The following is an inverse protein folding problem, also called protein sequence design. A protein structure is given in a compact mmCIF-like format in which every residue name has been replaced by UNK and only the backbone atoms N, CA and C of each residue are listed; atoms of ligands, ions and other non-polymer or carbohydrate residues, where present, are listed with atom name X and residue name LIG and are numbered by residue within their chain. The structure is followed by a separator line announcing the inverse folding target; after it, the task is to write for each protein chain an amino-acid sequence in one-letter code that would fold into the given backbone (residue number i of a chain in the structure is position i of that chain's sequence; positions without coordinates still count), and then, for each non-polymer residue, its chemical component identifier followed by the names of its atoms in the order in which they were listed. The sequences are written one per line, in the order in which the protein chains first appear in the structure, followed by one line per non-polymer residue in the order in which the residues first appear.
data_IF_124335243526
#
_entry.id   IF_124335243526
#
_cell.length_a   1.000
_cell.length_b   1.000
_cell.length_c   1.000
_cell.angle_alpha   90.00
_cell.angle_beta   90.00
_cell.angle_gamma   90.00
#
_symmetry.space_group_name_H-M   'P 1'
#
loop_
_entity.id
_entity.type
_entity.pdbx_description
1 polymer ?
#
# COMPACT_ATOMS: atom_id res chain seq x y z
N UNK A 1 -10.90 -13.04 10.02
CA UNK A 1 -9.99 -13.91 10.22
C UNK A 1 -9.78 -15.12 10.75
N UNK A 2 -10.53 -15.70 11.26
CA UNK A 2 -10.14 -16.90 12.24
C UNK A 2 -10.37 -17.96 11.33
N UNK A 3 -11.32 -17.61 9.17
CA UNK A 3 -10.62 -18.92 9.05
C UNK A 3 -9.39 -18.98 8.59
N UNK A 4 -8.43 -18.02 9.06
CA UNK A 4 -6.83 -18.63 9.08
C UNK A 4 -6.31 -19.17 9.92
N UNK A 5 -6.58 -18.51 11.60
CA UNK A 5 -5.84 -18.49 12.76
C UNK A 5 -6.85 -18.87 13.73
N UNK A 6 -7.12 -19.56 14.58
CA UNK A 6 -7.93 -19.50 16.00
C UNK A 6 -7.80 -18.02 17.05
N UNK A 7 -6.34 -17.25 16.86
CA UNK A 7 -6.22 -16.12 17.50
C UNK A 7 -6.89 -14.78 16.44
N UNK A 8 -7.39 -15.00 15.38
CA UNK A 8 -7.66 -13.97 14.90
C UNK A 8 -6.68 -13.08 13.87
N UNK A 9 -7.06 -11.89 14.43
CA UNK A 9 -5.53 -10.62 13.49
C UNK A 9 -4.44 -11.27 14.38
N UNK A 10 -4.55 -11.80 15.45
CA UNK A 10 -3.19 -10.89 15.72
C UNK A 10 -2.12 -12.67 15.32
N UNK A 11 -3.17 -13.97 15.20
CA UNK A 11 -2.67 -14.96 14.58
C UNK A 11 -1.95 -14.56 12.92
N UNK A 12 -3.01 -14.19 12.20
CA UNK A 12 -2.94 -13.96 10.89
C UNK A 12 -1.56 -12.55 10.73
N UNK A 13 -1.33 -11.91 11.65
CA UNK A 13 -0.34 -11.21 11.63
C UNK A 13 1.12 -11.64 12.37
N UNK A 14 1.24 -12.49 12.84
CA UNK A 14 1.97 -13.24 13.60
C UNK A 14 2.51 -14.53 11.98
N UNK A 15 1.70 -14.76 11.30
CA UNK A 15 2.27 -15.43 10.27
C UNK A 15 3.15 -14.11 9.08
N UNK A 16 2.09 -13.20 8.76
CA UNK A 16 2.60 -12.29 8.12
C UNK A 16 3.71 -11.69 8.35
N UNK A 17 4.15 -11.53 9.55
CA UNK A 17 5.53 -11.12 10.28
C UNK A 17 6.72 -12.48 10.31
N UNK A 18 6.15 -13.29 10.33
CA UNK A 18 7.08 -14.33 9.84
C UNK A 18 8.50 -13.70 9.28
N UNK A 19 9.48 -14.08 9.64
CA UNK A 19 10.85 -13.53 9.01
C UNK A 19 11.05 -14.47 8.06
N UNK A 20 10.64 -15.70 7.84
CA UNK A 20 11.04 -17.04 6.70
C UNK A 20 10.54 -16.34 5.71
N UNK A 21 9.12 -16.08 5.64
CA UNK A 21 8.19 -15.16 4.60
C UNK A 21 8.83 -14.02 3.34
N UNK A 22 9.74 -14.85 2.88
CA UNK A 22 10.37 -13.76 2.04
C UNK A 22 10.10 -14.44 0.27
N UNK A 23 9.91 -13.50 -0.77
CA UNK A 23 9.94 -13.96 -2.32
C UNK A 23 10.80 -12.91 -3.33
N UNK A 24 11.38 -13.17 -4.38
CA UNK A 24 12.00 -12.57 -5.15
C UNK A 24 10.59 -12.45 -6.31
N UNK A 25 10.00 -10.86 -5.48
CA UNK A 25 9.18 -10.97 -6.75
C UNK A 25 8.50 -9.68 -7.64
N UNK A 26 7.99 -8.80 -7.78
CA UNK A 26 7.17 -7.24 -8.18
C UNK A 26 8.01 -6.46 -7.40
N UNK A 27 7.75 -6.26 -6.43
CA UNK A 27 8.59 -5.34 -5.29
C UNK A 27 9.71 -5.23 -5.56
N UNK A 28 10.62 -6.47 -4.99
CA UNK A 28 12.10 -6.83 -5.66
C UNK A 28 12.74 -6.20 -6.88
N UNK A 29 12.00 -6.60 -7.74
CA UNK A 29 12.25 -6.77 -9.21
C UNK A 29 12.26 -5.25 -9.19
N UNK A 30 11.07 -4.22 -8.46
CA UNK A 30 10.63 -3.08 -9.90
C UNK A 30 11.38 -1.67 -8.25
N UNK A 31 11.51 -2.17 -7.49
CA UNK A 31 11.84 -1.52 -6.02
C UNK A 31 12.79 -1.28 -5.52
N UNK A 32 13.63 -2.42 -5.63
CA UNK A 32 15.30 -2.95 -5.16
C UNK A 32 15.94 -2.54 -5.50
N UNK A 33 17.64 -2.54 -4.84
CA UNK A 33 18.31 -1.97 -5.60
C UNK A 33 19.49 -3.63 -6.37
N UNK A 34 18.90 -5.04 -5.58
CA UNK A 34 19.34 -5.44 -5.96
C UNK A 34 18.51 -6.18 -7.39
N UNK A 35 16.94 -5.42 -7.47
CA UNK A 35 16.22 -6.19 -8.65
C UNK A 35 16.62 -5.14 -9.99
N UNK A 36 16.18 -5.78 -10.90
CA UNK A 36 16.63 -5.49 -12.53
C UNK A 36 16.91 -3.50 -12.64
N UNK A 37 15.66 -2.84 -12.08
CA UNK A 37 15.59 -1.20 -12.36
C UNK A 37 17.05 -1.00 -11.26
N UNK A 38 17.50 -1.35 -9.76
CA UNK A 38 18.23 -0.76 -9.19
C UNK A 38 17.84 0.36 -8.35
N UNK A 39 16.50 0.06 -7.97
CA UNK A 39 15.69 1.73 -7.32
C UNK A 39 15.78 0.86 -5.96
N UNK A 40 16.25 2.04 -4.89
CA UNK A 40 16.27 2.05 -3.67
C UNK A 40 14.95 2.35 -2.64
N UNK A 41 13.94 2.49 -2.92
CA UNK A 41 12.72 2.69 -2.37
C UNK A 41 12.40 1.37 -0.93
N UNK A 42 12.94 -0.01 -0.92
CA UNK A 42 12.84 -1.09 -0.36
C UNK A 42 14.74 -1.33 0.06
N UNK A 43 14.89 -1.91 1.33
CA UNK A 43 15.92 -2.72 1.08
C UNK A 43 15.18 -4.24 0.37
N UNK A 44 16.70 -5.36 0.09
CA UNK A 44 16.49 -6.15 -0.33
C UNK A 44 15.52 -6.94 0.01
N UNK A 45 15.77 -7.06 1.52
CA UNK A 45 14.57 -8.00 2.45
C UNK A 45 13.59 -7.39 2.58
N UNK A 46 13.57 -6.20 2.85
CA UNK A 46 12.11 -5.48 2.84
C UNK A 46 11.25 -5.36 2.09
N UNK A 47 11.62 -5.82 0.47
CA UNK A 47 11.17 -5.47 -0.67
C UNK A 47 10.45 -7.25 -1.04
N UNK A 48 11.41 -8.22 -0.74
CA UNK A 48 11.41 -9.61 -0.42
C UNK A 48 9.99 -9.69 0.22
N UNK A 49 9.90 -9.49 1.62
CA UNK A 49 9.17 -9.47 2.24
C UNK A 49 7.80 -8.85 1.61
N UNK A 50 7.69 -7.90 1.32
CA UNK A 50 6.84 -7.44 0.77
C UNK A 50 5.57 -8.02 -0.04
N UNK A 51 6.62 -8.75 -1.24
CA UNK A 51 6.26 -9.15 -1.90
C UNK A 51 5.90 -10.97 -1.44
N UNK A 52 6.24 -11.37 -0.78
CA UNK A 52 5.64 -12.51 0.08
C UNK A 52 4.26 -12.41 0.53
N UNK A 53 4.60 -10.91 0.75
CA UNK A 53 3.13 -10.96 2.27
C UNK A 53 2.13 -10.44 1.37
N UNK A 54 2.24 -9.91 0.37
CA UNK A 54 1.03 -9.18 -0.84
C UNK A 54 0.79 -10.30 -1.05
N UNK A 55 1.59 -11.26 -1.51
CA UNK A 55 0.86 -12.29 -2.28
C UNK A 55 0.08 -13.12 -1.87
N UNK A 56 0.61 -13.75 -0.54
CA UNK A 56 -0.05 -14.25 0.78
C UNK A 56 -1.48 -13.97 0.89
N UNK A 57 -1.35 -12.27 0.93
CA UNK A 57 -3.07 -12.04 1.51
C UNK A 57 -3.87 -12.13 -0.09
N UNK A 58 -3.48 -12.03 -1.01
CA UNK A 58 -3.96 -12.20 -2.24
C UNK A 58 -4.50 -13.62 -2.77
N UNK A 59 -3.64 -14.32 -2.28
CA UNK A 59 -4.14 -15.81 -2.54
C UNK A 59 -5.03 -16.29 -1.05
N UNK A 60 -5.35 -15.84 0.11
CA UNK A 60 -5.95 -16.09 1.13
C UNK A 60 -7.17 -15.48 0.22
N UNK A 61 -7.55 -13.97 -0.22
CA UNK A 61 -8.75 -13.31 -0.49
C UNK A 61 -9.14 -14.46 -1.69
N UNK A 62 -8.35 -14.56 -2.72
CA UNK A 62 -8.53 -15.86 -4.02
C UNK A 62 -9.47 -17.03 -3.41
N UNK A 63 -8.87 -17.56 -2.63
CA UNK A 63 -9.54 -18.88 -1.61
C UNK A 63 -10.61 -18.67 -1.09
N UNK A 64 -11.11 -17.35 -0.79
CA UNK A 64 -12.62 -16.90 0.09
C UNK A 64 -11.85 -17.27 1.98
N UNK A 65 -11.20 -16.77 1.73
CA UNK A 65 -10.46 -17.77 3.52
C UNK A 65 -10.71 -15.64 4.04
N UNK A 66 -10.31 -14.47 3.18
CA UNK A 66 -10.90 -13.70 4.03
C UNK A 66 -12.27 -12.59 3.50
N UNK A 67 -13.06 -11.96 4.70
CA UNK A 67 -14.18 -10.84 4.26
C UNK A 67 -13.24 -9.90 3.47
N UNK A 68 -14.48 -8.89 2.72
CA UNK A 68 -13.67 -8.05 2.02
C UNK A 68 -13.39 -7.07 3.19
N UNK A 69 -13.67 -6.81 4.55
CA UNK A 69 -13.14 -5.83 5.08
C UNK A 69 -11.76 -6.65 5.57
N UNK A 70 -11.51 -7.28 6.03
CA UNK A 70 -10.55 -8.54 6.40
C UNK A 70 -9.09 -8.19 5.23
N UNK A 71 -9.94 -8.36 4.15
CA UNK A 71 -8.87 -8.25 3.03
C UNK A 71 -8.43 -6.39 3.25
N UNK A 72 -9.16 -5.62 3.28
CA UNK A 72 -8.70 -4.72 3.56
C UNK A 72 -7.67 -3.64 4.44
N UNK A 73 -8.00 -4.51 5.74
CA UNK A 73 -7.48 -4.47 6.67
C UNK A 73 -6.14 -4.66 6.83
N UNK A 74 -5.97 -5.87 6.45
CA UNK A 74 -4.87 -6.33 5.71
C UNK A 74 -3.41 -5.79 4.87
N UNK A 75 -4.39 -5.35 3.79
CA UNK A 75 -4.26 -4.15 2.55
C UNK A 75 -3.22 -3.03 3.27
N UNK A 76 -3.99 -2.54 3.86
CA UNK A 76 -4.04 -1.58 5.23
C UNK A 76 -2.73 -1.54 5.65
N UNK A 77 -2.44 -2.68 6.36
CA UNK A 77 -1.61 -2.48 7.66
C UNK A 77 -0.36 -2.70 6.59
N UNK A 78 -0.46 -3.76 5.86
CA UNK A 78 0.82 -3.63 4.53
C UNK A 78 1.43 -2.49 3.81
N UNK A 79 0.38 -1.30 4.05
CA UNK A 79 0.57 -0.53 3.09
C UNK A 79 1.21 0.80 4.19
N UNK A 80 0.50 0.64 5.06
CA UNK A 80 1.44 1.33 6.37
C UNK A 80 2.70 1.29 6.85
N UNK A 81 2.77 -0.42 6.77
CA UNK A 81 3.78 -0.78 7.51
C UNK A 81 5.62 -0.52 6.06
N UNK A 82 5.02 -0.52 4.99
CA UNK A 82 6.02 -0.29 3.54
C UNK A 82 6.54 0.98 3.67
N UNK A 83 5.62 2.33 4.17
CA UNK A 83 5.27 3.50 3.93
C UNK A 83 6.45 3.32 5.23
N UNK A 84 6.45 3.06 6.32
CA UNK A 84 7.26 3.52 7.50
C UNK A 84 8.52 3.01 7.17
N UNK A 85 8.96 1.45 6.35
CA UNK A 85 10.30 1.83 5.83
C UNK A 85 10.91 1.82 4.54
N UNK A 86 9.92 3.02 3.72
CA UNK A 86 10.01 3.18 2.92
C UNK A 86 11.49 4.15 2.48
N UNK A 87 12.24 4.18 2.02
CA UNK A 87 13.67 4.96 1.90
C UNK A 87 12.81 6.20 0.44
N UNK A 88 12.11 7.00 1.27
CA UNK A 88 12.15 8.23 0.79
C UNK A 88 12.15 9.52 1.19
N UNK A 89 12.08 10.83 1.25
CA UNK A 89 11.60 12.29 1.35
C UNK A 89 10.11 12.68 1.87
N UNK A 90 9.40 11.74 2.06
CA UNK A 90 8.18 11.87 2.10
C UNK A 90 7.29 11.45 1.62
N UNK A 91 7.71 11.59 -0.44
CA UNK A 91 7.07 11.12 -1.54
C UNK A 91 7.72 10.49 -1.90
N UNK A 92 6.96 9.19 -2.81
CA UNK A 92 7.78 8.56 -4.03
C UNK A 92 8.16 8.62 -5.31
N UNK A 93 8.13 10.06 -5.50
CA UNK A 93 8.37 10.55 -6.54
C UNK A 93 9.81 10.10 -6.91
N UNK A 94 10.56 10.49 -5.84
CA UNK A 94 12.20 9.83 -5.76
C UNK A 94 12.41 9.11 -4.81
N UNK A 95 13.42 7.93 -4.76
CA UNK A 95 14.00 7.40 -3.96
C UNK A 95 15.33 7.71 -3.30
N UNK A 96 15.49 8.05 -1.54
CA UNK A 96 17.06 8.36 -1.39
C UNK A 96 18.48 7.94 -1.82
N UNK A 97 18.96 8.26 -2.11
CA UNK A 97 20.68 7.46 -2.63
C UNK A 97 21.29 6.85 -1.37
N UNK A 98 21.11 7.64 -0.11
CA UNK A 98 21.50 7.60 1.34
C UNK A 98 20.58 6.91 2.05
N UNK A 99 20.74 5.77 2.67
CA UNK A 99 19.63 4.71 3.20
C UNK A 99 19.08 5.50 4.48
N UNK A 100 18.21 6.00 4.54
CA UNK A 100 17.72 6.16 6.36
C UNK A 100 17.83 4.42 7.35
N UNK A 101 17.89 5.22 8.51
CA UNK A 101 18.10 4.17 9.36
C UNK A 101 16.17 3.33 9.59
N UNK A 102 15.29 3.87 9.38
CA UNK A 102 14.41 3.24 9.15
C UNK A 102 13.97 2.44 7.98
N UNK A 103 14.66 2.68 7.13
CA UNK A 103 14.41 1.84 5.61
C UNK A 103 15.46 0.63 6.18
N UNK A 104 16.44 0.55 6.59
CA UNK A 104 17.33 -0.92 7.06
C UNK A 104 16.05 -1.49 8.32
N UNK A 105 15.27 -1.33 8.72
CA UNK A 105 14.54 -1.43 9.89
C UNK A 105 13.67 -2.74 9.20
N UNK A 106 13.66 -4.13 9.95
CA UNK A 106 12.34 -5.04 9.26
C UNK A 106 11.27 -4.60 9.22
N UNK A 107 10.43 -4.84 7.98
CA UNK A 107 9.16 -4.41 7.66
C UNK A 107 8.15 -4.84 8.90
N UNK A 108 7.14 -4.56 9.30
CA UNK A 108 6.48 -4.77 10.88
C UNK A 108 4.80 -5.06 10.32
N UNK A 109 4.54 -5.71 10.41
CA UNK A 109 2.68 -5.18 10.07
C UNK A 109 2.11 -5.15 11.19
N UNK A 110 1.49 -4.21 11.42
CA UNK A 110 0.49 -3.88 12.57
C UNK A 110 -0.68 -3.84 12.56
N UNK A 111 -1.80 -4.48 13.28
CA UNK A 111 -3.12 -3.87 13.70
C UNK A 111 -3.64 -2.57 13.79
N UNK A 112 -4.35 -2.28 12.14
CA UNK A 112 -4.88 -0.85 12.99
C UNK A 112 -5.66 -0.40 13.78
N UNK A 113 -5.57 0.64 14.57
CA UNK A 113 -6.60 1.12 15.59
C UNK A 113 -7.62 1.30 14.72
N UNK A 114 -8.78 0.17 15.10
CA UNK A 114 -9.88 0.65 14.07
C UNK A 114 -10.93 1.84 15.33
N UNK A 115 -11.69 2.67 14.80
CA UNK A 115 -12.63 3.95 16.05
C UNK A 115 -14.24 3.08 15.42
N UNK A 116 -14.94 2.97 16.09
CA UNK A 116 -15.78 2.71 16.50
C UNK A 116 -16.86 3.90 16.77
N UNK A 117 -17.36 4.74 15.25
CA UNK A 117 -17.96 5.68 16.11
C UNK A 117 -19.55 5.42 15.97
N UNK A 118 -20.08 4.65 15.52
CA UNK A 118 -21.31 4.19 15.82
C UNK A 118 -22.20 4.73 14.74
N UNK A 119 -21.58 5.14 13.84
CA UNK A 119 -21.83 6.02 12.44
C UNK A 119 -21.74 4.87 11.13
N UNK A 120 -22.98 5.07 10.46
CA UNK A 120 -22.87 4.21 8.64
C UNK A 120 -21.59 5.44 7.76
N UNK A 121 -20.69 4.66 8.07
CA UNK A 121 -19.44 5.71 7.27
C UNK A 121 -19.53 4.93 5.74
N UNK A 122 -18.99 6.17 4.89
CA UNK A 122 -19.31 5.88 3.40
C UNK A 122 -18.17 6.26 2.74
N UNK A 123 -17.05 5.61 1.64
CA UNK A 123 -16.12 5.87 1.25
C UNK A 123 -16.49 5.53 -0.41
N UNK A 124 -16.37 7.01 -1.04
CA UNK A 124 -16.25 7.05 -2.82
C UNK A 124 -15.10 7.20 -3.48
N UNK A 125 -15.04 6.33 -4.35
CA UNK A 125 -13.34 6.57 -5.32
C UNK A 125 -14.24 7.10 -6.44
N UNK A 126 -14.68 8.38 -6.70
CA UNK A 126 -15.04 8.84 -7.98
C UNK A 126 -14.59 10.47 -8.31
N UNK A 127 -14.47 10.73 -9.61
CA UNK A 127 -14.34 12.16 -9.74
C UNK A 127 -15.65 13.39 -8.79
N UNK A 128 -14.63 13.91 -7.92
CA UNK A 128 -15.31 14.41 -6.68
C UNK A 128 -16.36 15.95 -7.73
N UNK A 129 -16.26 16.23 -8.73
CA UNK A 129 -17.18 17.31 -9.63
C UNK A 129 -18.68 16.64 -10.11
N UNK A 130 -18.73 15.26 -10.33
CA UNK A 130 -19.64 14.51 -10.49
C UNK A 130 -20.64 14.13 -8.84
N UNK A 131 -19.86 13.50 -8.46
CA UNK A 131 -20.02 12.67 -6.67
C UNK A 131 -20.68 14.02 -5.80
N UNK A 132 -20.35 15.35 -5.83
CA UNK A 132 -20.88 16.27 -5.04
C UNK A 132 -22.66 16.81 -5.47
N UNK A 133 -22.52 16.58 -6.19
CA UNK A 133 -24.18 17.03 -6.82
C UNK A 133 -25.14 15.77 -6.47
N UNK A 134 -24.73 14.41 -5.62
CA UNK A 134 -25.56 13.17 -5.70
C UNK A 134 -25.62 12.97 -4.02
N UNK A 135 -24.41 13.89 -3.14
CA UNK A 135 -24.06 13.97 -1.93
C UNK A 135 -25.00 15.26 -1.17
N UNK A 136 -25.23 14.84 0.21
CA UNK A 136 -25.99 16.04 0.88
C UNK A 136 -25.46 15.47 2.55
N UNK A 137 -24.70 16.43 3.29
CA UNK A 137 -24.52 16.72 3.93
C UNK A 137 -24.42 18.08 5.19
N UNK A 138 -24.54 17.93 6.06
CA UNK A 138 -24.95 19.29 6.60
C UNK A 138 -23.52 20.00 7.15
N UNK A 139 -22.23 19.51 6.77
CA UNK A 139 -20.67 19.50 6.70
C UNK A 139 -20.13 19.46 5.61
N UNK A 140 -19.60 20.69 4.78
CA UNK A 140 -18.40 19.45 3.62
C UNK A 140 -17.30 20.37 3.82
N UNK A 141 -16.11 19.52 4.21
CA UNK A 141 -14.80 19.59 4.29
C UNK A 141 -14.10 19.83 2.88
N UNK A 142 -13.53 20.15 2.54
CA UNK A 142 -12.65 20.58 1.04
C UNK A 142 -11.08 20.66 1.18
N UNK A 143 -10.29 19.48 1.21
CA UNK A 143 -9.44 19.65 0.85
C UNK A 143 -8.61 19.11 -0.41
N UNK A 144 -8.87 19.85 -1.22
CA UNK A 144 -8.36 19.55 -2.69
C UNK A 144 -6.93 19.63 -3.06
N UNK A 145 -6.10 19.35 -3.68
CA UNK A 145 -4.48 19.58 -3.97
C UNK A 145 -3.90 20.92 -4.02
N UNK A 146 -3.03 21.37 -3.85
CA UNK A 146 -2.88 23.11 -3.46
C UNK A 146 -2.13 23.60 -4.77
N UNK A 147 -1.72 22.58 -5.71
CA UNK A 147 -0.56 22.60 -6.56
C UNK A 147 -0.77 21.78 -7.65
N UNK A 148 -0.13 22.28 -9.05
CA UNK A 148 -0.10 20.96 -10.32
C UNK A 148 0.13 19.57 -9.95
N UNK A 149 0.96 19.36 -8.58
CA UNK A 149 1.46 18.02 -8.55
C UNK A 149 0.15 17.36 -8.36
N UNK A 150 0.89 16.14 -8.58
CA UNK A 150 -0.70 15.38 -8.79
C UNK A 150 -0.26 13.93 -7.30
N UNK A 151 -1.08 13.10 -6.83
CA UNK A 151 -1.08 12.59 -5.66
C UNK A 151 -0.69 11.04 -6.81
N UNK A 152 -1.01 10.48 -7.86
CA UNK A 152 -0.98 9.77 -8.75
C UNK A 152 0.69 9.32 -8.62
N UNK A 153 1.52 9.87 -9.39
CA UNK A 153 2.96 9.96 -9.22
C UNK A 153 3.61 10.19 -7.95
N UNK A 154 2.92 10.54 -7.09
CA UNK A 154 3.88 10.98 -6.18
C UNK A 154 3.52 9.91 -4.65
N UNK A 155 2.45 8.90 -4.85
CA UNK A 155 2.21 7.89 -4.28
C UNK A 155 2.00 5.95 -4.80
N UNK A 156 2.87 6.18 -5.92
CA UNK A 156 2.60 5.56 -6.86
C UNK A 156 3.34 4.38 -6.62
N UNK A 157 4.37 3.92 -5.59
CA UNK A 157 4.67 2.78 -4.73
C UNK A 157 3.46 2.03 -4.25
N UNK A 158 2.88 3.12 -3.02
CA UNK A 158 1.64 2.46 -2.26
C UNK A 158 0.29 2.08 -3.06
N UNK A 159 0.29 3.18 -4.61
CA UNK A 159 -0.94 2.54 -5.08
C UNK A 159 -0.58 1.01 -5.28
N UNK A 160 0.39 0.88 -5.77
CA UNK A 160 0.95 -0.52 -6.46
C UNK A 160 0.55 -1.78 -5.57
N UNK A 161 1.04 -1.29 -4.19
CA UNK A 161 0.71 -2.45 -3.25
C UNK A 161 -0.44 -2.66 -2.95
N UNK A 162 -1.14 -1.27 -3.07
CA UNK A 162 -2.98 -1.40 -2.63
C UNK A 162 -3.71 -2.31 -3.59
N UNK A 163 -3.64 -2.10 -5.27
CA UNK A 163 -4.43 -2.73 -6.03
C UNK A 163 -3.77 -4.01 -6.86
N UNK A 164 -2.28 -4.33 -6.79
CA UNK A 164 -1.86 -5.27 -6.90
C UNK A 164 -1.66 -5.83 -8.46
N UNK A 165 -2.09 -4.98 -9.22
CA UNK A 165 -1.98 -6.00 -10.62
C UNK A 165 -0.91 -5.45 -11.45
N UNK A 166 0.70 -5.27 -11.01
CA UNK A 166 1.72 -5.83 -11.19
C UNK A 166 2.14 -5.21 -13.03
N UNK A 167 1.22 -3.85 -12.80
CA UNK A 167 1.81 -3.26 -14.15
C UNK A 167 2.94 -3.21 -14.55
N UNK A 168 3.41 -3.26 -15.73
CA UNK A 168 4.35 -2.56 -16.32
C UNK A 168 4.89 -1.17 -15.99
N UNK A 169 6.05 -0.66 -15.33
CA UNK A 169 6.15 0.65 -14.59
C UNK A 169 6.96 1.02 -15.68
N UNK A 170 7.02 2.72 -15.78
CA UNK A 170 7.90 3.49 -16.29
C UNK A 170 8.62 4.61 -15.95
N UNK A 171 9.92 4.94 -16.49
CA UNK A 171 10.96 6.21 -15.91
C UNK A 171 11.75 5.61 -14.87
N UNK A 172 12.74 6.67 -14.35
CA UNK A 172 13.83 6.12 -13.85
C UNK A 172 13.34 5.87 -11.88
N UNK A 173 12.15 6.47 -11.69
CA UNK A 173 10.92 6.35 -10.53
C UNK A 173 10.09 5.08 -10.65
N UNK A 174 9.98 4.21 -11.44
CA UNK A 174 8.93 3.26 -11.71
C UNK A 174 7.70 3.70 -11.42
N UNK A 175 7.17 4.56 -12.39
CA UNK A 175 6.00 5.18 -12.10
C UNK A 175 4.73 4.20 -12.97
N UNK A 176 3.67 4.18 -12.20
CA UNK A 176 2.51 3.32 -12.94
C UNK A 176 2.23 4.77 -14.11
N UNK A 177 1.53 3.84 -15.20
CA UNK A 177 0.73 4.78 -15.81
C UNK A 177 -0.77 5.12 -15.18
N UNK A 178 -1.02 6.46 -14.80
CA UNK A 178 -1.89 7.25 -13.77
C UNK A 178 -2.57 8.46 -15.45
N UNK A 179 -2.48 8.41 -16.83
CA UNK A 179 -3.08 8.89 -17.71
C UNK A 179 -4.20 9.52 -17.16
N UNK A 180 -5.70 7.80 -17.39
CA UNK A 180 -6.76 8.45 -16.42
C UNK A 180 -7.14 8.83 -15.19
N UNK A 181 -5.96 8.85 -14.08
CA UNK A 181 -6.30 9.52 -12.71
C UNK A 181 -5.84 11.10 -12.23
N UNK A 182 -5.49 11.25 -13.20
CA UNK A 182 -5.11 12.88 -13.62
C UNK A 182 -6.06 13.91 -12.58
N UNK A 183 -6.20 14.68 -11.99
CA UNK A 183 -6.72 16.11 -11.38
C UNK A 183 -7.09 17.00 -12.37
N UNK A 184 -8.45 17.25 -12.36
CA UNK A 184 -8.24 18.61 -13.65
C UNK A 184 -8.52 19.54 -13.27
#
# INVERSE_FOLDING_TARGET
FHNISDNGIDGVLAVLNDEKLQQEGYVFTNFAPSGDFHRQYFSDDNAKRIDAIRDLIEDWNTQGLLSKDEYYILVYALVDAADFVANIAGTYGAYLKIWRSMALKPICLKAPSLVDNHQQNEVYQEDVNTLIHSLQADVLYLDPPYNERQYAPNFHVLETLAVWDKQTLTGKCGQRDYKDKKSK
#
